data_IF_084843505597
#
_entry.id   IF_084843505597
#
_cell.length_a   1.000
_cell.length_b   1.000
_cell.length_c   1.000
_cell.angle_alpha   90.00
_cell.angle_beta   90.00
_cell.angle_gamma   90.00
#
_symmetry.space_group_name_H-M   'P 1'
#
loop_
_entity.id
_entity.type
_entity.pdbx_description
1 polymer ?
#
# COMPACT_ATOMS: atom_id res chain seq x y z
N UNK A 1 -5.37 -26.88 -9.51
CA UNK A 1 -4.82 -27.69 -11.14
C UNK A 1 -3.35 -27.33 -11.64
N UNK A 2 -2.93 -28.07 -12.57
CA UNK A 2 -1.23 -27.64 -12.91
C UNK A 2 -1.59 -26.39 -13.91
N UNK A 3 -0.55 -25.20 -14.35
CA UNK A 3 -0.59 -24.36 -15.44
C UNK A 3 0.94 -23.78 -15.80
N UNK A 4 1.00 -24.03 -17.35
CA UNK A 4 1.68 -23.31 -17.92
C UNK A 4 3.00 -24.07 -17.83
N UNK A 5 3.13 -25.66 -17.34
CA UNK A 5 4.06 -26.73 -17.30
C UNK A 5 4.65 -26.63 -19.00
N UNK A 6 4.07 -26.63 -19.44
CA UNK A 6 4.27 -27.02 -21.18
C UNK A 6 4.37 -25.92 -21.94
N UNK A 7 3.81 -24.42 -21.21
CA UNK A 7 4.05 -23.60 -22.08
C UNK A 7 5.68 -22.92 -21.14
N UNK A 8 6.10 -22.57 -22.76
CA UNK A 8 7.81 -22.20 -22.36
C UNK A 8 7.41 -20.44 -22.79
N UNK A 9 6.61 -19.82 -23.00
CA UNK A 9 6.52 -18.43 -22.70
C UNK A 9 6.77 -18.13 -21.29
N UNK A 10 8.01 -17.10 -21.18
CA UNK A 10 7.53 -16.60 -19.97
C UNK A 10 7.08 -16.54 -18.59
N UNK A 11 6.78 -17.10 -17.64
CA UNK A 11 5.68 -17.38 -16.38
C UNK A 11 6.03 -16.10 -15.89
N UNK A 12 4.21 -15.07 -15.58
CA UNK A 12 4.48 -13.75 -15.30
C UNK A 12 4.02 -14.28 -14.10
N UNK A 13 4.03 -13.00 -13.20
CA UNK A 13 3.98 -13.30 -11.69
C UNK A 13 2.31 -13.09 -11.58
N UNK A 14 1.40 -12.81 -12.03
CA UNK A 14 0.19 -12.66 -12.04
C UNK A 14 -0.55 -13.73 -12.60
N UNK A 15 -1.92 -14.06 -12.12
CA UNK A 15 -2.32 -14.77 -13.02
C UNK A 15 -3.12 -13.85 -14.42
N UNK A 16 -4.11 -14.46 -15.09
CA UNK A 16 -4.81 -13.98 -16.38
C UNK A 16 -6.23 -12.90 -15.71
N UNK A 17 -6.48 -13.11 -13.86
CA UNK A 17 -7.52 -12.21 -13.42
C UNK A 17 -7.05 -11.36 -12.69
N UNK A 18 -5.41 -11.50 -12.88
CA UNK A 18 -4.87 -10.15 -12.35
C UNK A 18 -4.78 -10.79 -10.33
N UNK A 19 -4.28 -11.42 -10.28
CA UNK A 19 -4.38 -12.17 -8.93
C UNK A 19 -2.67 -12.28 -8.78
N UNK A 20 -1.66 -11.84 -7.64
CA UNK A 20 -0.23 -11.97 -7.61
C UNK A 20 -0.35 -13.89 -7.42
N UNK A 21 0.49 -14.29 -7.74
CA UNK A 21 1.55 -15.31 -7.55
C UNK A 21 2.20 -16.13 -6.46
N UNK A 22 1.76 -16.46 -5.25
CA UNK A 22 2.90 -16.75 -3.99
C UNK A 22 4.24 -17.94 -4.06
N UNK A 23 5.33 -17.54 -3.86
CA UNK A 23 6.38 -18.76 -3.81
C UNK A 23 5.69 -20.05 -3.08
N UNK A 24 5.22 -20.67 -3.38
CA UNK A 24 5.09 -22.30 -2.48
C UNK A 24 6.53 -23.01 -2.55
N UNK A 25 6.27 -24.09 -1.37
CA UNK A 25 7.09 -25.12 -1.30
C UNK A 25 6.39 -26.44 -1.40
N UNK A 26 5.28 -26.35 -1.63
CA UNK A 26 4.42 -27.53 -1.28
C UNK A 26 4.99 -28.52 -1.84
N UNK A 27 4.50 -29.98 -1.71
CA UNK A 27 4.76 -31.33 -2.45
C UNK A 27 3.63 -32.05 -3.79
N UNK A 28 4.43 -31.87 -4.61
CA UNK A 28 3.35 -31.95 -5.82
C UNK A 28 3.48 -33.14 -6.56
N UNK A 29 2.28 -34.00 -7.14
CA UNK A 29 2.49 -35.44 -8.24
C UNK A 29 1.80 -35.08 -9.14
N UNK A 30 2.27 -34.99 -10.29
CA UNK A 30 1.43 -35.21 -11.62
C UNK A 30 2.11 -36.10 -12.83
N UNK A 31 1.58 -36.02 -13.45
CA UNK A 31 2.12 -37.21 -14.89
C UNK A 31 2.93 -36.41 -16.13
N UNK A 32 3.60 -36.47 -16.81
CA UNK A 32 4.52 -35.63 -17.71
C UNK A 32 4.98 -36.43 -18.59
N UNK A 33 4.50 -36.71 -20.22
CA UNK A 33 5.02 -37.53 -21.16
C UNK A 33 5.26 -39.09 -20.36
N UNK A 34 3.97 -39.26 -20.16
CA UNK A 34 3.80 -40.51 -19.22
C UNK A 34 4.80 -40.96 -18.46
N UNK A 35 5.70 -39.75 -18.28
CA UNK A 35 6.30 -39.79 -16.22
C UNK A 35 6.11 -39.46 -15.43
N UNK A 36 5.67 -40.26 -14.34
CA UNK A 36 5.20 -39.78 -13.15
C UNK A 36 6.07 -38.90 -12.56
N UNK A 37 5.93 -37.56 -11.59
CA UNK A 37 6.69 -36.79 -11.76
C UNK A 37 5.81 -36.27 -9.43
N UNK A 38 6.72 -36.36 -8.71
CA UNK A 38 6.95 -36.14 -7.65
C UNK A 38 8.33 -34.62 -7.03
N UNK A 39 7.51 -33.92 -6.51
CA UNK A 39 8.44 -32.46 -6.52
C UNK A 39 7.87 -32.64 -4.73
N UNK A 40 8.93 -32.27 -4.45
CA UNK A 40 8.91 -31.91 -2.76
C UNK A 40 10.06 -31.27 -2.59
N UNK A 41 9.56 -29.70 -1.96
CA UNK A 41 10.23 -28.13 -2.10
C UNK A 41 10.89 -27.85 -3.13
N UNK A 42 10.41 -28.43 -4.57
CA UNK A 42 10.60 -27.16 -5.37
C UNK A 42 9.81 -25.86 -5.42
N UNK A 43 10.96 -24.93 -5.86
CA UNK A 43 9.84 -23.95 -5.70
C UNK A 43 8.69 -23.60 -6.95
N UNK A 44 7.80 -23.41 -6.49
CA UNK A 44 6.14 -23.21 -7.23
C UNK A 44 5.61 -21.62 -7.21
N UNK A 45 4.68 -21.44 -8.09
CA UNK A 45 3.91 -20.34 -7.89
C UNK A 45 2.71 -20.62 -7.66
N UNK A 46 1.79 -20.10 -6.43
CA UNK A 46 0.44 -20.37 -6.13
C UNK A 46 -0.42 -19.09 -5.74
N UNK A 47 -1.39 -19.27 -6.91
CA UNK A 47 -2.86 -18.86 -6.31
C UNK A 47 -3.55 -19.01 -5.05
N UNK A 48 -3.48 -17.75 -4.68
CA UNK A 48 -4.49 -18.29 -2.92
C UNK A 48 -5.72 -18.23 -3.50
N UNK A 49 -6.12 -17.42 -4.26
CA UNK A 49 -7.71 -17.75 -4.42
C UNK A 49 -7.98 -19.24 -5.17
N UNK A 50 -7.72 -19.51 -6.30
CA UNK A 50 -7.73 -20.85 -7.13
C UNK A 50 -6.93 -22.13 -6.54
N UNK A 51 -6.14 -21.77 -5.67
CA UNK A 51 -5.27 -22.81 -5.07
C UNK A 51 -4.73 -23.51 -6.35
N UNK A 52 -4.72 -23.04 -7.64
CA UNK A 52 -4.02 -23.16 -8.55
C UNK A 52 -2.12 -22.88 -8.43
N UNK A 53 -1.47 -24.04 -9.09
CA UNK A 53 0.50 -24.14 -9.03
C UNK A 53 0.80 -23.68 -10.26
N UNK A 54 1.36 -22.59 -10.49
CA UNK A 54 2.26 -22.39 -11.64
C UNK A 54 3.59 -22.64 -11.97
N UNK A 55 4.15 -22.83 -12.75
CA UNK A 55 5.76 -23.09 -12.58
C UNK A 55 6.53 -22.34 -13.20
N UNK A 56 7.23 -21.64 -11.87
CA UNK A 56 8.58 -20.70 -12.38
C UNK A 56 9.67 -21.40 -13.77
N UNK A 57 9.73 -20.63 -13.93
CA UNK A 57 10.46 -20.93 -15.59
C UNK A 57 11.72 -21.34 -15.48
N UNK A 58 12.23 -21.08 -14.42
CA UNK A 58 13.68 -22.25 -13.31
C UNK A 58 13.11 -23.33 -13.32
N UNK A 59 11.73 -23.79 -12.50
CA UNK A 59 11.34 -24.90 -12.49
C UNK A 59 10.90 -26.14 -13.25
N UNK A 60 10.37 -25.57 -14.26
CA UNK A 60 10.00 -25.68 -15.85
C UNK A 60 11.21 -26.15 -16.27
N UNK A 61 12.39 -25.78 -16.12
CA UNK A 61 13.84 -26.04 -17.37
C UNK A 61 13.95 -27.39 -16.33
N UNK A 62 14.36 -27.59 -14.85
CA UNK A 62 14.27 -28.63 -13.94
C UNK A 62 13.45 -29.63 -13.94
N UNK A 63 12.22 -29.82 -14.04
CA UNK A 63 11.27 -30.53 -14.72
C UNK A 63 11.58 -31.23 -15.66
N UNK A 64 11.72 -30.24 -16.66
CA UNK A 64 12.08 -31.01 -18.36
C UNK A 64 13.52 -31.44 -18.62
N UNK A 65 14.17 -31.37 -17.84
CA UNK A 65 15.32 -31.34 -17.96
C UNK A 65 15.57 -33.45 -16.97
N UNK A 66 14.68 -33.32 -16.05
CA UNK A 66 14.69 -34.59 -15.21
C UNK A 66 13.73 -35.74 -16.15
N UNK A 67 13.05 -35.06 -17.05
CA UNK A 67 11.82 -35.80 -17.75
C UNK A 67 12.89 -36.38 -18.65
N UNK A 68 13.62 -35.95 -19.96
CA UNK A 68 14.53 -36.41 -20.74
C UNK A 68 15.15 -37.34 -20.14
N UNK A 69 15.86 -36.93 -19.27
CA UNK A 69 16.81 -37.93 -18.54
C UNK A 69 15.98 -39.47 -18.01
N UNK A 70 15.07 -39.40 -17.42
CA UNK A 70 14.24 -40.36 -17.08
C UNK A 70 13.67 -41.44 -18.48
N UNK A 71 13.30 -40.25 -19.70
CA UNK A 71 12.99 -41.07 -20.84
C UNK A 71 14.14 -41.41 -21.59
N UNK A 72 15.04 -40.70 -21.60
CA UNK A 72 16.35 -41.59 -22.06
C UNK A 72 16.96 -42.84 -21.34
N UNK A 73 16.62 -42.87 -20.13
CA UNK A 73 16.89 -43.84 -19.37
C UNK A 73 15.34 -44.99 -19.41
N UNK A 74 14.17 -44.85 -19.51
CA UNK A 74 13.08 -45.68 -20.12
C UNK A 74 12.95 -45.48 -18.56
N UNK A 75 12.60 -44.98 -17.47
CA UNK A 75 12.16 -44.85 -16.13
C UNK A 75 10.79 -44.24 -16.65
N UNK A 76 9.88 -44.86 -15.83
CA UNK A 76 8.39 -44.41 -15.58
C UNK A 76 8.42 -43.10 -14.63
N UNK A 77 9.41 -42.76 -13.83
CA UNK A 77 9.22 -41.97 -12.28
C UNK A 77 9.98 -41.25 -12.65
N UNK A 78 10.02 -39.96 -11.95
CA UNK A 78 11.20 -38.95 -11.48
C UNK A 78 10.75 -38.45 -9.98
N UNK A 79 11.71 -38.43 -9.08
CA UNK A 79 11.66 -37.31 -7.71
C UNK A 79 12.19 -36.89 -7.63
N UNK A 80 12.06 -35.14 -7.94
CA UNK A 80 12.88 -34.16 -7.64
C UNK A 80 13.00 -33.27 -6.30
N UNK A 81 13.80 -33.06 -5.69
CA UNK A 81 14.08 -32.07 -4.87
C UNK A 81 15.44 -31.53 -4.82
N UNK A 82 15.03 -30.05 -4.64
CA UNK A 82 15.76 -29.02 -5.01
C UNK A 82 17.11 -29.45 -3.91
N UNK A 83 18.69 -29.20 -4.90
CA UNK A 83 19.95 -29.11 -3.82
C UNK A 83 19.81 -28.18 -2.23
N UNK A 84 20.63 -28.39 -1.48
CA UNK A 84 20.65 -28.11 -0.49
C UNK A 84 21.32 -26.66 -0.75
N UNK A 85 22.15 -26.24 -1.58
CA UNK A 85 22.80 -25.55 -1.80
C UNK A 85 22.11 -24.23 -2.65
N UNK A 86 21.17 -24.49 -3.03
CA UNK A 86 19.84 -23.93 -3.90
C UNK A 86 19.57 -22.25 -3.46
N UNK A 87 19.42 -22.43 -2.04
CA UNK A 87 19.74 -21.24 -0.82
C UNK A 87 20.67 -20.18 -0.78
N UNK A 88 21.79 -21.23 -1.17
CA UNK A 88 23.15 -20.75 -0.44
C UNK A 88 24.02 -19.95 -1.76
N UNK A 89 23.55 -19.77 -3.13
CA UNK A 89 24.39 -18.98 -3.84
C UNK A 89 24.36 -17.34 -3.59
N UNK A 90 25.51 -17.20 -3.41
CA UNK A 90 25.86 -15.78 -3.25
C UNK A 90 26.15 -15.04 -4.93
N UNK A 91 25.72 -13.42 -4.54
CA UNK A 91 25.91 -12.41 -5.96
C UNK A 91 26.93 -11.45 -5.29
N UNK A 92 27.75 -11.02 -6.74
CA UNK A 92 28.76 -10.19 -6.43
C UNK A 92 28.38 -8.87 -6.11
N UNK A 93 27.77 -8.70 -5.33
CA UNK A 93 27.36 -7.31 -4.51
C UNK A 93 26.88 -7.47 -3.06
N UNK A 94 27.82 -6.42 -2.48
CA UNK A 94 27.69 -6.03 -0.87
C UNK A 94 28.40 -7.17 -0.26
N UNK A 95 29.78 -7.35 -0.87
CA UNK A 95 30.26 -8.60 -0.52
C UNK A 95 30.99 -8.56 0.79
N UNK A 96 31.52 -7.30 1.12
CA UNK A 96 31.79 -6.91 2.31
C UNK A 96 30.70 -7.52 3.58
N UNK A 97 29.75 -7.34 3.56
CA UNK A 97 28.35 -7.55 4.31
C UNK A 97 27.72 -8.55 3.60
N UNK A 98 27.43 -9.62 4.38
CA UNK A 98 26.54 -11.02 4.35
C UNK A 98 25.13 -10.47 4.37
N UNK A 99 24.62 -9.98 3.76
CA UNK A 99 23.16 -10.24 4.05
C UNK A 99 22.18 -11.01 3.72
N UNK A 100 21.71 -11.63 4.85
CA UNK A 100 20.35 -12.41 4.54
C UNK A 100 19.36 -12.38 3.52
N UNK A 101 19.59 -13.27 2.47
CA UNK A 101 18.20 -13.28 1.50
C UNK A 101 18.98 -15.01 0.75
N UNK A 102 17.53 -15.01 0.12
CA UNK A 102 17.88 -16.33 -0.91
C UNK A 102 17.69 -16.36 -1.83
N UNK A 103 18.81 -17.09 -2.85
CA UNK A 103 19.02 -16.92 -4.27
C UNK A 103 17.60 -17.79 -5.07
N UNK A 104 16.88 -18.28 -3.90
CA UNK A 104 15.67 -18.55 -4.94
C UNK A 104 14.34 -17.94 -4.96
N UNK A 105 14.61 -16.72 -4.27
CA UNK A 105 13.66 -15.51 -4.15
C UNK A 105 14.26 -15.05 -6.23
N UNK A 106 15.33 -14.52 -6.22
CA UNK A 106 15.70 -14.30 -7.20
C UNK A 106 15.84 -14.90 -8.64
N UNK A 107 15.88 -16.36 -8.44
CA UNK A 107 15.78 -17.44 -9.57
C UNK A 107 14.47 -18.00 -9.89
N UNK A 108 13.24 -18.24 -9.18
CA UNK A 108 12.22 -18.26 -9.39
C UNK A 108 11.17 -17.33 -9.13
N UNK A 109 11.18 -16.35 -8.87
CA UNK A 109 10.51 -15.37 -9.03
C UNK A 109 10.40 -14.76 -10.15
N UNK A 110 9.22 -14.73 -11.05
CA UNK A 110 8.94 -13.90 -12.00
C UNK A 110 9.99 -12.42 -12.43
N UNK A 111 10.50 -12.40 -13.43
CA UNK A 111 10.61 -11.16 -13.82
C UNK A 111 12.11 -10.51 -13.10
N UNK A 112 12.53 -11.23 -11.90
CA UNK A 112 13.85 -10.85 -11.52
C UNK A 112 15.58 -11.52 -12.05
N UNK A 113 15.38 -12.51 -12.78
CA UNK A 113 16.23 -13.08 -13.66
C UNK A 113 16.83 -12.17 -14.65
N UNK A 114 18.14 -11.96 -14.64
CA UNK A 114 18.35 -11.21 -15.94
C UNK A 114 19.96 -11.94 -16.42
N UNK A 115 20.12 -11.82 -17.75
CA UNK A 115 21.51 -12.18 -18.50
C UNK A 115 22.77 -11.23 -18.20
N UNK A 116 22.21 -9.91 -17.70
CA UNK A 116 23.20 -8.93 -17.13
C UNK A 116 23.09 -8.81 -15.68
N UNK A 117 23.86 -8.30 -15.14
CA UNK A 117 23.49 -7.79 -13.72
C UNK A 117 23.13 -9.08 -13.16
N UNK A 118 24.20 -10.21 -12.83
CA UNK A 118 23.51 -11.49 -12.91
C UNK A 118 23.42 -11.26 -10.97
N UNK A 119 21.80 -11.55 -10.24
CA UNK A 119 21.92 -10.84 -8.60
C UNK A 119 21.20 -9.65 -8.27
N UNK A 120 21.81 -8.79 -9.20
CA UNK A 120 20.91 -7.53 -9.18
C UNK A 120 20.06 -6.81 -8.52
N UNK A 121 19.09 -7.76 -8.83
CA UNK A 121 17.63 -7.66 -8.40
C UNK A 121 17.39 -8.67 -7.63
N UNK A 122 17.99 -9.54 -6.72
CA UNK A 122 18.30 -9.76 -5.68
C UNK A 122 17.23 -9.15 -4.40
N UNK A 123 16.16 -9.37 -3.88
CA UNK A 123 15.34 -9.07 -2.94
C UNK A 123 16.12 -9.09 -1.62
N UNK A 124 16.06 -8.17 -0.70
CA UNK A 124 17.03 -7.78 0.42
C UNK A 124 15.13 -7.72 1.11
N UNK A 125 15.50 -8.36 2.46
CA UNK A 125 14.36 -8.50 3.22
C UNK A 125 14.97 -7.07 4.27
N UNK A 126 13.72 -6.06 4.41
CA UNK A 126 14.50 -5.59 6.44
C UNK A 126 13.35 -5.48 7.42
N UNK A 127 13.30 -5.30 8.13
CA UNK A 127 12.38 -4.82 9.00
C UNK A 127 11.67 -3.19 9.01
N UNK A 128 10.44 -2.91 9.02
CA UNK A 128 9.60 -2.05 8.90
C UNK A 128 10.32 -0.55 9.62
N UNK A 129 10.96 -0.78 10.65
CA UNK A 129 11.86 0.17 11.55
C UNK A 129 13.00 1.05 11.13
N UNK A 130 13.53 -0.06 9.97
CA UNK A 130 14.06 0.49 8.75
C UNK A 130 14.16 1.62 8.46
N UNK A 131 13.02 2.10 7.91
CA UNK A 131 12.40 3.89 7.83
C UNK A 131 12.43 4.59 8.89
N UNK A 132 12.29 4.28 9.73
CA UNK A 132 12.55 5.19 11.27
C UNK A 132 14.14 6.19 11.13
N UNK A 133 14.80 5.51 10.31
CA UNK A 133 16.24 6.23 10.43
C UNK A 133 15.95 7.74 9.73
N UNK A 134 14.77 7.32 8.23
CA UNK A 134 15.19 7.85 6.93
C UNK A 134 13.79 9.19 7.14
N UNK A 135 12.68 8.46 8.18
CA UNK A 135 11.15 9.68 8.26
C UNK A 135 11.88 10.50 9.55
N UNK A 136 12.95 10.56 10.68
CA UNK A 136 12.89 10.82 11.23
C UNK A 136 14.19 12.23 11.55
N UNK A 137 14.78 11.68 10.54
CA UNK A 137 16.09 12.36 10.41
C UNK A 137 16.36 13.91 9.24
N UNK A 138 16.49 15.05 9.48
CA UNK A 138 15.94 15.98 8.55
C UNK A 138 17.14 16.16 7.54
N UNK A 139 18.14 15.09 7.34
CA UNK A 139 19.26 14.87 6.17
C UNK A 139 18.47 14.17 5.15
N UNK A 140 16.96 13.09 5.35
CA UNK A 140 17.09 12.58 4.51
C UNK A 140 15.38 12.85 4.21
N UNK A 141 14.55 12.59 3.25
CA UNK A 141 13.38 12.26 2.42
C UNK A 141 12.67 10.97 2.29
N UNK A 142 11.44 11.05 2.44
CA UNK A 142 10.90 9.56 2.26
C UNK A 142 9.83 9.51 1.95
N UNK A 143 9.75 9.76 0.36
CA UNK A 143 8.45 9.68 -0.18
C UNK A 143 8.29 8.77 -0.79
N UNK A 144 6.47 8.63 -0.41
CA UNK A 144 5.40 7.55 -0.53
C UNK A 144 5.31 8.07 -1.87
N UNK A 145 5.03 7.27 -3.26
CA UNK A 145 4.66 7.58 -4.75
C UNK A 145 3.32 6.62 -4.65
N UNK A 146 3.33 5.46 -3.80
CA UNK A 146 1.85 5.36 -3.41
C UNK A 146 2.22 4.23 -2.12
N UNK A 147 0.56 3.14 -2.02
CA UNK A 147 0.25 2.46 -0.80
C UNK A 147 1.59 1.74 -0.44
N UNK A 148 2.62 1.21 -1.14
CA UNK A 148 3.66 -0.08 -1.17
C UNK A 148 4.41 0.32 -1.58
N UNK A 149 4.69 1.52 -1.90
CA UNK A 149 6.43 1.97 -2.64
C UNK A 149 6.70 3.39 -2.34
N UNK A 150 7.78 3.05 -2.29
CA UNK A 150 8.45 4.90 -2.02
C UNK A 150 10.00 5.01 -2.48
N UNK A 151 10.61 5.96 -2.30
CA UNK A 151 11.92 6.04 -2.14
C UNK A 151 12.21 6.95 -1.11
N UNK A 152 13.61 6.46 -0.78
CA UNK A 152 14.46 7.63 0.39
C UNK A 152 15.52 8.57 -0.29
N UNK A 153 15.67 9.64 -0.51
CA UNK A 153 16.21 10.56 -1.31
C UNK A 153 17.28 11.18 0.56
N UNK A 154 18.74 11.18 -0.42
CA UNK A 154 19.91 11.47 1.05
C UNK A 154 19.32 13.17 0.61
N UNK A 155 19.70 14.35 1.07
CA UNK A 155 19.55 15.29 1.05
C UNK A 155 21.22 16.14 0.77
N UNK A 156 22.04 15.18 1.55
CA UNK A 156 23.64 15.71 1.52
C UNK A 156 24.00 14.89 0.55
N UNK A 157 23.91 13.24 0.76
CA UNK A 157 24.70 12.96 -0.88
C UNK A 157 24.03 12.58 -1.80
N UNK A 158 23.02 13.39 -2.16
CA UNK A 158 22.17 12.86 -3.29
C UNK A 158 22.35 11.68 -4.36
N UNK A 159 22.29 10.58 -3.19
CA UNK A 159 21.70 9.60 -3.79
C UNK A 159 20.30 8.77 -3.59
N UNK A 160 19.25 8.29 -3.99
CA UNK A 160 18.07 7.68 -4.30
C UNK A 160 18.14 6.18 -3.84
N UNK A 161 17.05 5.45 -3.19
CA UNK A 161 16.97 4.12 -3.40
C UNK A 161 15.66 3.99 -3.31
N UNK A 162 14.90 3.14 -4.04
CA UNK A 162 13.74 2.92 -4.30
C UNK A 162 13.51 1.68 -3.37
N UNK A 163 12.32 1.41 -2.69
CA UNK A 163 11.53 0.51 -1.66
C UNK A 163 10.59 -0.08 -1.73
N UNK A 164 10.14 -1.48 -0.76
CA UNK A 164 8.84 -1.51 -1.43
C UNK A 164 8.05 -2.07 0.01
N UNK A 165 6.83 -2.43 0.51
CA UNK A 165 6.01 -2.57 1.45
C UNK A 165 5.77 -3.70 0.79
N UNK A 166 5.97 -5.17 2.07
CA UNK A 166 5.10 -6.79 1.30
C UNK A 166 4.05 -6.71 2.41
N UNK A 167 2.63 -7.45 2.24
CA UNK A 167 1.75 -7.77 2.92
C UNK A 167 2.17 -8.17 4.17
N UNK A 168 3.41 -8.39 4.47
CA UNK A 168 3.69 -9.02 5.85
C UNK A 168 4.38 -7.76 6.54
N UNK A 169 4.25 -6.47 5.79
CA UNK A 169 5.20 -5.00 6.47
C UNK A 169 6.53 -5.40 6.36
N UNK A 170 7.00 -5.92 5.72
CA UNK A 170 8.75 -6.26 5.27
C UNK A 170 9.01 -5.01 4.37
N UNK A 171 9.71 -4.41 4.71
CA UNK A 171 10.66 -3.51 3.65
C UNK A 171 11.62 -4.13 2.56
N UNK A 172 11.30 -4.06 0.87
CA UNK A 172 11.95 -4.60 0.26
C UNK A 172 12.93 -3.60 -0.57
N UNK A 173 14.34 -4.06 -0.52
CA UNK A 173 15.09 -3.27 -1.68
C UNK A 173 16.40 -4.18 -2.79
N UNK A 174 16.43 -3.90 -3.30
CA UNK A 174 17.41 -4.71 -4.40
C UNK A 174 18.65 -5.04 -4.10
N UNK A 175 19.17 -5.98 -3.91
CA UNK A 175 20.68 -6.27 -3.38
C UNK A 175 21.62 -5.20 -4.46
N UNK A 176 21.31 -5.23 -5.36
CA UNK A 176 22.40 -4.02 -6.26
C UNK A 176 22.05 -2.51 -5.97
N UNK A 177 20.81 -2.07 -5.65
CA UNK A 177 20.93 -0.56 -5.39
C UNK A 177 21.27 -0.66 -4.25
N UNK A 178 21.14 -1.53 -3.27
CA UNK A 178 22.41 -1.31 -1.95
C UNK A 178 23.66 -1.06 -2.22
N UNK A 179 24.33 -1.78 -2.89
CA UNK A 179 25.41 -1.90 -3.40
C UNK A 179 26.36 -0.44 -3.56
N UNK A 180 25.63 0.48 -4.56
CA UNK A 180 25.35 1.78 -5.21
C UNK A 180 25.71 2.57 -3.74
N UNK A 181 24.87 2.37 -2.47
CA UNK A 181 24.84 3.35 -1.46
C UNK A 181 26.31 3.13 -0.84
N UNK A 182 26.48 4.80 -0.23
CA UNK A 182 27.31 5.08 0.29
C UNK A 182 27.76 3.67 1.89
N UNK A 183 28.79 3.65 2.17
CA UNK A 183 29.17 2.41 3.19
C UNK A 183 27.93 2.74 4.32
N UNK A 184 28.68 3.86 5.18
CA UNK A 184 27.52 4.42 5.73
C UNK A 184 25.81 3.60 6.40
N UNK A 185 25.19 4.02 4.57
CA UNK A 185 24.01 3.37 4.39
C UNK A 185 23.77 1.85 4.81
N UNK A 186 24.35 1.33 3.50
CA UNK A 186 24.94 -0.30 3.82
C UNK A 186 24.84 -0.84 4.92
N UNK A 187 26.04 -0.52 5.66
CA UNK A 187 26.24 -0.99 7.61
C UNK A 187 24.92 -0.93 8.10
N UNK A 188 24.14 0.48 7.73
CA UNK A 188 22.48 0.17 8.37
C UNK A 188 21.63 -0.49 8.19
N UNK A 189 21.54 -0.31 6.96
CA UNK A 189 20.24 -1.72 6.35
C UNK A 189 20.83 -2.93 6.74
N UNK A 190 22.00 -3.34 6.66
CA UNK A 190 22.70 -4.81 7.06
C UNK A 190 22.16 -4.86 8.74
N UNK A 191 22.15 -4.29 9.53
CA UNK A 191 21.53 -4.20 10.90
C UNK A 191 19.98 -4.60 11.29
N UNK A 192 19.49 -4.30 9.84
CA UNK A 192 17.96 -4.56 10.15
C UNK A 192 17.44 -5.34 9.20
N UNK A 193 18.57 -5.83 8.66
CA UNK A 193 18.05 -7.23 7.26
C UNK A 193 17.20 -8.39 8.28
N UNK A 194 16.75 -9.04 7.46
CA UNK A 194 15.97 -9.73 8.21
C UNK A 194 15.71 -11.21 6.54
N UNK A 195 15.28 -12.50 7.50
CA UNK A 195 15.00 -13.27 5.97
C UNK A 195 14.01 -13.10 5.62
N UNK A 196 14.23 -13.75 4.36
CA UNK A 196 12.90 -13.68 3.41
C UNK A 196 12.01 -14.22 3.46
N UNK A 197 10.95 -14.03 3.07
CA UNK A 197 9.66 -14.52 3.49
C UNK A 197 9.04 -15.01 2.22
N UNK A 198 9.63 -14.68 1.10
CA UNK A 198 9.10 -14.78 -0.37
C UNK A 198 8.02 -14.29 -1.02
N UNK A 199 7.60 -13.52 -0.04
CA UNK A 199 6.80 -12.21 -0.52
C UNK A 199 7.04 -10.86 -1.16
N UNK A 200 7.17 -11.11 -2.42
CA UNK A 200 7.73 -9.64 -3.04
C UNK A 200 6.43 -8.59 -3.38
N UNK A 201 5.06 -9.20 -3.80
CA UNK A 201 4.15 -8.29 -4.26
C UNK A 201 3.77 -7.34 -3.27
N UNK A 202 4.30 -5.94 -4.16
CA UNK A 202 3.95 -4.71 -3.97
C UNK A 202 3.71 -3.79 -5.09
N UNK A 203 3.49 -2.31 -4.80
CA UNK A 203 3.61 -1.99 -6.29
C UNK A 203 4.91 -1.35 -6.65
N UNK A 204 5.57 -1.72 -5.66
CA UNK A 204 7.03 -1.55 -6.00
C UNK A 204 7.67 -2.97 -6.81
N UNK A 205 7.34 -3.80 -6.65
CA UNK A 205 7.57 -5.06 -7.74
C UNK A 205 6.39 -4.64 -9.34
N UNK A 206 5.58 -4.38 -9.04
CA UNK A 206 4.80 -3.73 -9.98
C UNK A 206 5.19 -2.58 -11.02
N UNK A 207 5.55 -1.74 -10.16
CA UNK A 207 6.29 -0.50 -11.12
C UNK A 207 7.51 -0.82 -11.55
N UNK A 208 8.44 -1.59 -11.08
CA UNK A 208 9.73 -1.52 -11.63
C UNK A 208 9.86 -2.90 -12.86
N UNK A 209 9.21 -3.74 -12.29
CA UNK A 209 9.62 -5.35 -12.91
C UNK A 209 8.27 -5.42 -14.14
N UNK A 210 7.22 -5.26 -13.56
CA UNK A 210 6.23 -5.25 -14.60
C UNK A 210 5.86 -4.41 -15.30
N UNK A 211 6.31 -3.11 -15.19
CA UNK A 211 5.88 -1.29 -15.77
C UNK A 211 4.33 -1.22 -15.70
N UNK A 212 3.90 -1.33 -14.34
CA UNK A 212 2.38 -1.58 -14.05
C UNK A 212 2.65 -0.47 -13.37
N UNK A 213 1.75 0.81 -13.99
CA UNK A 213 1.61 2.48 -13.10
C UNK A 213 0.35 1.82 -12.11
N UNK A 214 0.82 2.49 -11.15
CA UNK A 214 0.09 2.39 -9.58
C UNK A 214 -1.49 3.11 -9.97
N UNK A 215 -2.51 3.21 -9.53
CA UNK A 215 -3.24 3.77 -9.28
C UNK A 215 -3.11 4.98 -8.16
N UNK A 216 -3.78 6.20 -8.27
CA UNK A 216 -3.32 7.13 -7.74
C UNK A 216 -3.90 6.83 -6.16
N UNK A 217 -3.05 6.98 -5.11
CA UNK A 217 -3.27 6.87 -3.70
C UNK A 217 -4.94 7.02 -3.09
N UNK A 218 -5.26 6.51 -2.57
CA UNK A 218 -6.77 7.31 -1.94
C UNK A 218 -6.81 8.42 -1.42
N UNK A 219 -6.08 8.60 -0.63
CA UNK A 219 -5.41 9.83 -0.27
C UNK A 219 -5.59 11.30 -1.32
N UNK A 220 -4.30 11.11 -2.68
CA UNK A 220 -5.14 11.86 -3.71
C UNK A 220 -6.25 11.90 -4.39
N UNK A 221 -6.82 10.59 -4.52
CA UNK A 221 -8.04 10.69 -5.26
C UNK A 221 -9.26 11.65 -4.43
N UNK A 222 -9.47 11.33 -2.77
CA UNK A 222 -9.85 12.00 -1.68
C UNK A 222 -9.85 13.66 -2.27
N UNK A 223 -8.67 13.97 -1.99
CA UNK A 223 -8.19 15.56 -2.97
C UNK A 223 -8.45 16.35 -3.88
N UNK A 224 -8.43 15.14 -5.03
CA UNK A 224 -9.37 15.73 -6.00
C UNK A 224 -10.55 15.96 -5.94
N UNK A 225 -11.76 15.12 -5.01
CA UNK A 225 -12.78 14.60 -5.22
C UNK A 225 -13.48 15.81 -4.27
N UNK A 226 -12.49 16.03 -3.29
CA UNK A 226 -12.95 17.51 -2.41
C UNK A 226 -13.25 18.92 -3.71
N UNK A 227 -11.74 18.89 -4.08
CA UNK A 227 -11.23 20.12 -4.90
C UNK A 227 -12.77 19.63 -5.58
N UNK A 228 -13.21 19.34 -6.54
CA UNK A 228 -14.29 19.56 -7.79
C UNK A 228 -15.73 19.29 -6.59
N UNK A 229 -15.74 19.10 -5.82
CA UNK A 229 -16.95 19.31 -4.72
C UNK A 229 -16.61 20.60 -4.65
N UNK A 230 -15.95 21.44 -4.43
CA UNK A 230 -15.94 22.95 -4.06
C UNK A 230 -15.93 23.51 -5.28
N UNK A 231 -15.17 23.49 -6.43
CA UNK A 231 -15.28 23.82 -7.86
C UNK A 231 -16.65 23.68 -8.43
N UNK A 232 -17.68 22.32 -8.26
CA UNK A 232 -18.74 22.61 -8.60
C UNK A 232 -19.84 23.06 -7.89
N UNK A 233 -19.40 23.27 -6.45
CA UNK A 233 -20.07 24.49 -5.54
C UNK A 233 -20.17 25.71 -5.99
N UNK A 234 -18.89 26.20 -6.74
CA UNK A 234 -18.90 27.96 -6.66
C UNK A 234 -19.38 28.02 -8.30
N UNK A 235 -19.60 27.09 -9.21
CA UNK A 235 -20.06 27.08 -10.71
C UNK A 235 -21.86 27.16 -10.42
N UNK A 236 -22.19 26.13 -9.35
CA UNK A 236 -23.71 26.12 -9.32
C UNK A 236 -24.59 27.21 -8.43
N UNK A 237 -23.27 27.57 -7.39
CA UNK A 237 -23.54 28.63 -6.29
C UNK A 237 -23.47 29.52 -6.25
N UNK A 238 -22.02 30.12 -6.91
CA UNK A 238 -21.37 31.51 -6.67
C UNK A 238 -20.52 31.48 -5.94
N UNK A 239 -20.00 30.38 -5.34
CA UNK A 239 -18.99 30.35 -4.46
C UNK A 239 -18.46 29.22 -3.80
N UNK A 240 -17.24 29.11 -3.68
CA UNK A 240 -16.97 27.27 -3.46
C UNK A 240 -17.03 27.09 -2.30
N UNK A 241 -17.30 25.80 -1.42
CA UNK A 241 -17.78 25.62 -0.44
C UNK A 241 -16.56 25.78 0.68
N UNK A 242 -15.01 25.82 -0.12
CA UNK A 242 -14.03 25.76 0.89
C UNK A 242 -13.55 26.68 0.67
N UNK A 243 -12.21 27.31 1.54
CA UNK A 243 -11.31 28.33 0.97
C UNK A 243 -10.47 28.51 1.75
N UNK A 244 -9.41 29.35 1.49
CA UNK A 244 -7.79 29.09 1.21
C UNK A 244 -7.29 28.22 0.72
N UNK A 245 -7.68 27.88 -0.60
CA UNK A 245 -7.26 26.65 -1.56
C UNK A 245 -5.89 26.58 -1.66
N UNK A 246 -4.80 27.83 -1.88
CA UNK A 246 -3.58 28.11 -1.46
C UNK A 246 -3.08 27.16 -0.27
N UNK A 247 -3.46 28.16 0.61
CA UNK A 247 -3.14 27.05 1.55
C UNK A 247 -3.11 25.78 1.70
N UNK A 248 -4.51 25.02 1.28
CA UNK A 248 -4.58 23.95 1.64
C UNK A 248 -3.92 23.03 0.77
N UNK A 249 -3.67 23.85 -0.33
CA UNK A 249 -2.70 22.76 -1.47
C UNK A 249 -0.79 22.83 -1.19
N UNK A 250 -0.78 23.44 0.01
CA UNK A 250 0.60 23.90 0.62
C UNK A 250 0.47 22.85 1.81
N UNK A 251 -0.89 22.51 2.48
CA UNK A 251 -0.73 21.64 3.60
C UNK A 251 -0.64 20.08 2.83
N UNK A 252 -1.34 19.74 1.68
CA UNK A 252 -1.79 18.43 1.43
C UNK A 252 0.02 18.36 0.18
N UNK A 253 0.58 19.57 -0.25
CA UNK A 253 1.40 18.71 -0.87
C UNK A 253 2.77 18.67 0.35
N UNK A 254 2.55 18.95 1.62
CA UNK A 254 3.57 18.55 2.79
C UNK A 254 3.37 17.45 3.86
N UNK A 255 2.06 16.93 2.91
CA UNK A 255 1.51 15.55 3.81
C UNK A 255 1.84 14.37 3.89
N UNK A 256 2.67 13.61 4.40
CA UNK A 256 3.20 12.44 4.31
C UNK A 256 2.06 11.22 5.01
N UNK A 257 1.96 10.50 4.23
CA UNK A 257 1.16 8.97 4.74
C UNK A 257 1.98 8.30 6.17
N UNK A 258 1.64 8.12 7.19
CA UNK A 258 2.15 8.10 7.79
C UNK A 258 3.02 6.35 7.87
N UNK A 259 4.18 6.25 7.85
CA UNK A 259 5.04 4.84 7.89
C UNK A 259 4.64 4.01 9.26
N UNK A 260 4.86 4.74 10.38
CA UNK A 260 4.39 4.05 12.02
C UNK A 260 3.06 4.58 12.58
N UNK A 261 2.16 3.93 12.90
CA UNK A 261 1.00 4.35 13.29
C UNK A 261 0.94 4.32 14.67
N UNK A 262 1.91 5.30 15.61
CA UNK A 262 1.52 5.77 16.96
C UNK A 262 0.59 7.33 16.90
N UNK A 263 0.23 7.49 18.04
CA UNK A 263 -0.28 8.42 18.49
C UNK A 263 1.32 9.90 17.79
N UNK A 264 2.01 10.18 18.27
CA UNK A 264 3.47 10.99 17.65
C UNK A 264 3.41 10.99 16.06
N UNK A 265 3.43 9.89 15.54
CA UNK A 265 3.01 9.97 13.73
C UNK A 265 1.85 10.26 13.18
N UNK A 266 0.92 9.80 13.94
CA UNK A 266 -0.13 10.00 13.02
C UNK A 266 -0.62 11.27 13.19
N UNK A 267 -0.88 11.92 14.55
CA UNK A 267 -1.26 13.26 14.89
C UNK A 267 -1.44 14.38 14.04
N UNK A 268 0.07 14.83 13.68
CA UNK A 268 0.17 15.68 12.54
C UNK A 268 -0.50 15.76 11.47
N UNK A 269 -0.43 14.04 11.66
CA UNK A 269 -1.36 13.99 9.99
C UNK A 269 -2.76 14.57 9.95
N UNK A 270 -3.82 14.09 10.80
CA UNK A 270 -4.80 13.69 11.31
C UNK A 270 -5.09 15.28 11.75
N UNK A 271 -4.35 15.89 11.92
CA UNK A 271 -4.82 17.82 12.24
C UNK A 271 -4.36 18.24 10.59
N UNK A 272 -3.55 17.86 9.85
CA UNK A 272 -3.27 18.46 8.83
C UNK A 272 -4.64 18.57 8.14
N UNK A 273 -5.17 16.36 7.72
CA UNK A 273 -6.54 16.46 7.29
C UNK A 273 -7.83 17.50 7.85
N UNK A 274 -7.81 17.43 9.51
CA UNK A 274 -8.66 18.39 9.95
C UNK A 274 -8.86 19.55 8.79
N UNK A 275 -7.62 20.38 9.09
CA UNK A 275 -7.37 21.56 7.97
C UNK A 275 -7.88 21.77 7.08
N UNK A 276 -7.48 20.13 6.14
CA UNK A 276 -8.19 20.38 4.89
C UNK A 276 -9.55 20.44 4.62
N UNK A 277 -10.21 19.25 5.74
CA UNK A 277 -11.56 19.28 5.10
C UNK A 277 -12.80 19.89 5.93
N UNK A 278 -12.50 20.15 7.22
CA UNK A 278 -13.00 20.98 8.03
C UNK A 278 -12.69 21.98 8.35
N UNK A 279 -11.81 22.86 8.90
CA UNK A 279 -11.63 24.34 8.78
C UNK A 279 -11.53 25.22 7.53
N UNK A 280 -11.23 24.00 6.62
CA UNK A 280 -11.32 25.40 5.34
C UNK A 280 -13.06 25.31 4.64
N UNK A 281 -14.19 24.59 5.55
CA UNK A 281 -15.21 24.82 5.03
C UNK A 281 -15.52 26.26 4.78
N UNK A 282 -16.02 26.99 4.10
CA UNK A 282 -16.86 28.37 3.88
C UNK A 282 -17.94 28.45 4.43
N UNK A 283 -18.15 28.74 6.07
CA UNK A 283 -19.10 28.83 7.08
C UNK A 283 -19.85 29.41 6.46
N UNK A 284 -19.72 30.83 6.26
CA UNK A 284 -20.70 31.79 5.58
C UNK A 284 -21.14 31.57 4.47
N UNK A 285 -20.48 31.30 3.13
CA UNK A 285 -21.66 30.28 2.29
C UNK A 285 -22.35 29.55 2.82
N UNK A 286 -21.89 28.43 3.36
CA UNK A 286 -23.48 27.53 4.00
C UNK A 286 -24.54 28.43 4.66
N UNK A 287 -24.43 29.54 5.60
CA UNK A 287 -24.94 30.29 6.31
C UNK A 287 -26.09 31.04 4.95
N UNK A 288 -25.30 31.58 4.06
CA UNK A 288 -25.64 32.24 3.22
C UNK A 288 -26.73 31.98 2.47
N UNK A 289 -26.69 30.15 1.91
CA UNK A 289 -27.41 29.45 0.83
C UNK A 289 -28.49 28.89 1.85
N UNK A 290 -28.47 28.51 3.02
CA UNK A 290 -29.48 27.84 4.37
C UNK A 290 -30.76 28.83 4.20
N UNK A 291 -30.04 30.63 4.32
CA UNK A 291 -31.01 31.72 5.01
C UNK A 291 -31.83 31.89 3.86
N UNK A 292 -31.82 31.58 2.71
CA UNK A 292 -32.66 31.71 1.26
C UNK A 292 -33.96 30.21 1.59
N UNK A 293 -33.19 29.79 2.29
CA UNK A 293 -34.69 28.64 2.78
C UNK A 293 -35.01 28.13 4.10
N UNK A 294 -34.45 28.48 5.12
CA UNK A 294 -34.48 28.47 6.44
C UNK A 294 -34.55 29.77 7.22
N UNK A 295 -34.86 29.75 8.47
CA UNK A 295 -35.29 31.30 9.16
C UNK A 295 -34.13 31.15 9.66
N UNK A 296 -33.45 32.74 10.35
CA UNK A 296 -32.15 32.57 10.92
C UNK A 296 -31.88 32.39 11.90
N UNK A 297 -33.07 31.84 12.85
CA UNK A 297 -32.92 31.01 13.95
C UNK A 297 -32.31 29.53 13.91
N UNK A 298 -32.93 28.54 12.69
CA UNK A 298 -32.74 27.53 12.14
C UNK A 298 -31.40 27.22 12.40
N UNK A 299 -30.45 28.69 11.62
CA UNK A 299 -28.85 28.47 11.64
C UNK A 299 -27.61 28.72 12.64
N UNK A 300 -28.37 29.77 13.63
CA UNK A 300 -27.54 30.65 14.15
C UNK A 300 -27.17 30.30 15.29
N UNK A 301 -26.52 28.74 15.84
CA UNK A 301 -26.22 28.26 16.90
C UNK A 301 -25.53 26.88 16.05
N UNK A 302 -25.55 26.22 14.91
CA UNK A 302 -25.14 25.88 13.78
C UNK A 302 -23.74 26.12 13.28
N UNK A 303 -22.39 25.02 13.29
CA UNK A 303 -21.28 25.52 13.39
C UNK A 303 -20.76 24.75 12.41
N UNK A 304 -19.88 24.64 11.46
CA UNK A 304 -19.21 24.22 10.44
C UNK A 304 -19.76 22.80 9.98
N UNK A 305 -19.09 21.51 10.10
CA UNK A 305 -20.05 20.48 9.89
C UNK A 305 -21.35 19.95 10.02
N UNK A 306 -22.08 20.83 11.33
CA UNK A 306 -23.69 20.72 11.43
C UNK A 306 -24.46 21.70 10.00
N UNK A 307 -23.63 22.98 9.92
CA UNK A 307 -23.98 23.64 8.72
C UNK A 307 -23.96 23.36 7.63
N UNK A 308 -22.91 22.14 7.20
CA UNK A 308 -22.63 21.61 6.05
C UNK A 308 -23.38 20.54 5.88
N UNK A 309 -23.82 19.31 6.65
CA UNK A 309 -24.84 18.49 6.50
C UNK A 309 -26.27 18.85 6.31
N UNK A 310 -26.31 20.11 7.25
CA UNK A 310 -27.85 20.73 6.54
C UNK A 310 -27.82 21.33 5.53
N UNK A 311 -27.09 22.26 5.13
CA UNK A 311 -26.60 22.52 3.75
C UNK A 311 -26.96 21.18 2.50
N UNK A 312 -26.08 19.63 2.80
CA UNK A 312 -26.59 19.07 1.99
C UNK A 312 -28.13 18.42 1.98
N UNK A 313 -28.87 18.60 3.14
CA UNK A 313 -29.97 18.26 3.05
C UNK A 313 -30.79 19.20 2.71
N UNK A 314 -30.83 20.26 2.80
CA UNK A 314 -31.78 20.93 2.03
C UNK A 314 -31.34 22.01 0.85
N UNK A 315 -30.22 22.47 0.63
CA UNK A 315 -29.67 22.90 -0.54
C UNK A 315 -29.44 21.75 -1.83
N UNK A 316 -29.19 20.77 -1.74
CA UNK A 316 -28.92 19.55 -1.99
C UNK A 316 -29.96 18.24 -2.23
N UNK A 317 -30.65 18.68 -1.30
CA UNK A 317 -31.98 17.64 -1.15
C UNK A 317 -31.74 15.96 -1.00
N UNK A 318 -30.00 16.20 -0.39
CA UNK A 318 -29.36 14.83 0.01
C UNK A 318 -30.49 14.54 1.34
N UNK A 319 -31.19 13.19 1.27
CA UNK A 319 -32.08 12.72 2.39
C UNK A 319 -31.13 11.89 3.65
N UNK A 320 -30.02 11.79 3.03
CA UNK A 320 -29.08 10.70 4.05
C UNK A 320 -28.17 11.32 3.92
N UNK A 321 -28.02 13.12 4.23
CA UNK A 321 -26.53 14.00 4.67
C UNK A 321 -25.85 13.34 5.76
N UNK A 322 -26.60 12.73 6.91
CA UNK A 322 -25.70 12.25 8.31
C UNK A 322 -25.17 11.24 7.53
N UNK A 323 -25.51 9.90 6.96
CA UNK A 323 -24.83 8.88 6.21
C UNK A 323 -23.10 9.39 5.72
N UNK A 324 -23.48 10.40 4.79
CA UNK A 324 -22.21 11.43 3.34
C UNK A 324 -21.62 12.07 4.95
N UNK A 325 -22.43 12.60 6.13
CA UNK A 325 -21.73 13.63 6.43
C UNK A 325 -20.75 12.39 7.77
N UNK A 326 -20.96 11.64 7.98
CA UNK A 326 -20.55 10.59 9.36
C UNK A 326 -18.73 10.62 8.70
N UNK A 327 -18.32 10.17 7.98
CA UNK A 327 -16.81 10.46 8.03
C UNK A 327 -16.10 11.73 8.40
N UNK A 328 -16.99 12.96 7.79
CA UNK A 328 -16.12 14.11 8.39
C UNK A 328 -16.45 14.31 9.79
N UNK A 329 -17.01 13.70 10.51
CA UNK A 329 -17.81 13.73 11.92
C UNK A 329 -16.12 12.92 12.77
N UNK A 330 -16.22 11.90 12.15
CA UNK A 330 -15.30 11.24 12.52
C UNK A 330 -13.92 10.94 12.66
N UNK A 331 -13.70 11.84 11.61
CA UNK A 331 -12.31 12.69 11.41
C UNK A 331 -11.93 13.44 11.93
N UNK A 332 -13.10 14.81 12.64
CA UNK A 332 -12.99 15.98 13.74
C UNK A 332 -12.58 14.69 15.21
N UNK A 333 -13.78 13.80 14.98
CA UNK A 333 -13.41 13.14 16.64
C UNK A 333 -11.73 12.41 17.12
N UNK A 334 -11.52 12.12 15.43
CA UNK A 334 -10.44 11.20 15.49
C UNK A 334 -9.53 12.39 16.56
N UNK A 335 -9.10 13.35 15.16
CA UNK A 335 -8.41 14.28 15.56
C UNK A 335 -8.65 15.14 17.00
N UNK A 336 -9.56 15.36 17.67
CA UNK A 336 -9.70 15.12 18.91
C UNK A 336 -8.84 14.17 19.93
N UNK A 337 -9.14 12.79 19.60
CA UNK A 337 -8.65 11.68 20.31
C UNK A 337 -7.01 12.00 20.14
N UNK A 338 -5.91 12.22 18.92
CA UNK A 338 -5.44 11.92 18.82
C UNK A 338 -4.58 13.07 19.37
N UNK A 339 -4.64 14.69 19.24
CA UNK A 339 -4.01 15.96 19.30
C UNK A 339 -4.61 16.22 20.92
N UNK A 340 -5.52 15.80 21.13
CA UNK A 340 -5.79 16.38 22.90
C UNK A 340 -5.77 16.12 23.64
N UNK A 341 -5.17 16.30 24.99
CA UNK A 341 -5.31 15.89 26.51
C UNK A 341 -6.14 15.56 26.83
N UNK A 342 -6.39 14.18 26.79
CA UNK A 342 -7.91 13.56 27.83
C UNK A 342 -7.13 12.29 28.30
N UNK A 343 -8.41 11.70 29.68
CA UNK A 343 -7.89 10.29 29.95
C UNK A 343 -7.92 9.36 29.36
N UNK A 344 -7.08 7.96 29.54
CA UNK A 344 -7.58 7.01 28.55
C UNK A 344 -8.74 6.29 28.34
N UNK A 345 -9.67 6.64 29.60
CA UNK A 345 -10.96 6.46 29.67
C UNK A 345 -11.97 7.09 28.17
N UNK A 346 -11.39 8.06 28.05
CA UNK A 346 -12.02 9.03 27.34
C UNK A 346 -11.69 9.00 25.96
N UNK A 347 -10.49 8.78 25.70
CA UNK A 347 -9.95 8.18 24.47
C UNK A 347 -9.84 6.89 24.26
N UNK A 348 -10.43 6.10 24.99
CA UNK A 348 -11.11 5.02 24.84
C UNK A 348 -12.13 4.61 24.55
N UNK A 349 -13.71 5.92 24.81
CA UNK A 349 -14.29 5.45 24.67
C UNK A 349 -14.72 6.16 23.18
N UNK A 350 -14.47 7.30 22.94
CA UNK A 350 -13.66 7.94 21.41
C UNK A 350 -13.74 7.18 20.46
N UNK A 351 -12.64 6.27 20.45
CA UNK A 351 -12.06 5.19 19.61
C UNK A 351 -13.16 4.40 19.77
N UNK A 352 -13.91 3.61 20.48
CA UNK A 352 -14.69 2.59 20.21
C UNK A 352 -15.76 3.50 19.36
N UNK A 353 -16.23 5.06 19.66
CA UNK A 353 -17.24 5.56 19.08
C UNK A 353 -16.69 5.51 17.24
N UNK A 354 -15.51 5.69 17.06
CA UNK A 354 -14.96 6.28 16.27
C UNK A 354 -14.80 4.78 14.90
N UNK A 355 -14.41 3.56 15.77
CA UNK A 355 -15.08 2.07 14.91
C UNK A 355 -16.08 1.92 14.42
N UNK A 356 -17.00 2.22 15.81
CA UNK A 356 -18.32 1.80 15.62
C UNK A 356 -18.73 2.33 14.08
N UNK A 357 -18.45 3.95 14.20
CA UNK A 357 -19.23 4.55 13.08
C UNK A 357 -18.69 3.67 11.70
N UNK A 358 -17.20 3.54 11.89
CA UNK A 358 -16.86 2.95 10.31
C UNK A 358 -16.80 1.75 9.95
N UNK A 359 -17.39 0.71 11.13
CA UNK A 359 -17.51 -0.87 10.73
C UNK A 359 -16.90 -1.33 11.00
N UNK A 360 -15.92 -0.92 12.01
CA UNK A 360 -15.01 -1.58 12.31
C UNK A 360 -14.62 -2.22 13.92
N UNK A 361 -13.85 -3.68 14.24
CA UNK A 361 -14.22 -4.12 15.40
C UNK A 361 -13.76 -3.10 16.39
N UNK A 362 -14.51 -2.85 17.42
CA UNK A 362 -15.15 -1.62 18.46
C UNK A 362 -13.76 -1.16 18.96
N UNK A 363 -13.06 -2.68 19.49
CA UNK A 363 -12.11 -2.77 20.58
C UNK A 363 -10.58 -2.50 19.63
N UNK A 364 -10.97 -2.21 18.09
CA UNK A 364 -9.76 -2.11 17.40
C UNK A 364 -9.19 -0.66 18.26
N UNK A 365 -7.68 -1.25 17.71
CA UNK A 365 -6.31 -0.16 18.17
C UNK A 365 -5.64 -0.04 16.68
N UNK A 366 -5.89 -0.31 15.49
CA UNK A 366 -5.44 -0.08 14.64
C UNK A 366 -5.68 1.07 13.62
N UNK A 367 -4.75 1.85 14.30
CA UNK A 367 -4.84 2.90 13.23
C UNK A 367 -4.41 3.67 11.80
N UNK A 368 -4.03 2.29 11.75
CA UNK A 368 -3.53 2.31 10.25
C UNK A 368 -5.05 2.13 9.19
N UNK A 369 -5.63 0.74 9.59
CA UNK A 369 -7.27 0.22 9.63
C UNK A 369 -8.11 1.27 9.33
N UNK A 370 -8.05 1.84 10.57
CA UNK A 370 -8.92 3.09 10.94
C UNK A 370 -8.73 4.34 9.79
N UNK A 371 -7.80 4.36 9.24
CA UNK A 371 -7.13 5.79 8.67
C UNK A 371 -7.96 5.13 7.25
N UNK A 372 -7.71 4.46 7.12
CA UNK A 372 -7.77 4.11 5.50
C UNK A 372 -9.35 3.12 5.23
N UNK A 373 -9.96 3.00 6.09
CA UNK A 373 -11.72 3.23 5.94
C UNK A 373 -12.08 4.65 5.98
N UNK A 374 -11.54 5.34 7.13
CA UNK A 374 -12.08 6.48 6.99
C UNK A 374 -11.73 7.20 5.39
N UNK A 375 -10.79 7.25 4.78
CA UNK A 375 -10.49 7.80 3.69
C UNK A 375 -11.51 6.83 2.33
N UNK A 376 -11.17 5.80 2.49
CA UNK A 376 -12.91 5.19 1.78
C UNK A 376 -14.21 5.65 1.66
N UNK A 377 -14.49 5.78 2.95
CA UNK A 377 -15.73 6.66 3.42
C UNK A 377 -16.22 8.44 3.20
N UNK A 378 -14.58 8.40 3.01
CA UNK A 378 -14.54 10.32 2.52
C UNK A 378 -14.83 9.85 0.88
N UNK A 379 -14.05 9.02 -0.02
CA UNK A 379 -14.17 8.94 -1.08
C UNK A 379 -15.74 8.51 -1.58
N UNK A 380 -16.29 8.01 -0.92
CA UNK A 380 -17.91 7.50 -1.22
C UNK A 380 -18.44 8.99 -0.87
N UNK A 381 -18.69 9.61 -0.09
CA UNK A 381 -19.13 10.87 0.58
C UNK A 381 -18.93 11.83 -0.76
N UNK A 382 -17.76 11.97 -0.68
CA UNK A 382 -17.31 13.50 -2.08
C UNK A 382 -18.09 12.74 -3.13
N UNK A 383 -17.97 11.47 -3.73
CA UNK A 383 -18.56 11.26 -4.92
C UNK A 383 -19.76 11.08 -4.69
N UNK A 384 -20.68 11.10 -3.58
CA UNK A 384 -21.88 11.00 -3.63
C UNK A 384 -22.78 12.48 -3.42
N UNK A 385 -21.68 13.33 -2.81
CA UNK A 385 -21.94 14.80 -3.31
C UNK A 385 -21.82 15.16 -4.61
N UNK A 386 -21.07 15.06 -5.72
CA UNK A 386 -20.57 15.52 -6.49
C UNK A 386 -21.50 15.15 -7.44
N UNK A 387 -22.50 13.75 -7.42
CA UNK A 387 -23.59 13.67 -8.47
C UNK A 387 -24.60 14.02 -8.07
N UNK A 388 -25.33 14.72 -7.09
CA UNK A 388 -26.39 15.63 -6.75
C UNK A 388 -25.54 16.82 -7.04
N UNK A 389 -24.43 17.41 -7.36
CA UNK A 389 -24.29 18.73 -7.88
C UNK A 389 -24.55 18.57 -9.67
N UNK A 390 -23.82 17.93 -9.88
CA UNK A 390 -24.76 17.77 -11.68
C UNK A 390 -25.99 17.90 -11.95
#
# INVERSE_FOLDING_TARGET
MFKGLNDFSSQAYFTEAGNPLEISFDSVEFDLNDIKIKCYGLPLLKDEISKDYYFPDKSKMVIHSYVMDALEQNKTGVIITPKTNLTQKRYPYCVDLNFSYSSIDYEFIPGLVREWNVGFLTPIFFNIDVLNKYSQSPNYTLDLFSATYGNIHSKLDDWIISFGINKNQKVIMWLGDIDELPKKEQHYLFSENIDSDHTIHSEFYNAQIDVRWSDPSIEHRVFELRKQVSDNAAEKFGQPINKLEGEVASIISNLDKPVFWEDKHVSPVIESLNRVFIESLNVEFFKSELLKIKSKDDVKNLKGLKLYSLWLKESLKIENADGIMRPFFVLYDFRIMVCHLQSDKSKSEQLQSINQRLGIEQDSIDYERIYNILFENLEISLSTIISKMQ
#
